data_IF_154001671178
#
_entry.id   IF_154001671178
#
_cell.length_a   1.000
_cell.length_b   1.000
_cell.length_c   1.000
_cell.angle_alpha   90.00
_cell.angle_beta   90.00
_cell.angle_gamma   90.00
#
_symmetry.space_group_name_H-M   'P 1'
#
loop_
_entity.id
_entity.type
_entity.pdbx_description
1 polymer ?
#
# COMPACT_ATOMS: atom_id res chain seq x y z
N UNK A 1 -12.24 2.44 -28.86
CA UNK A 1 -11.99 3.69 -28.36
C UNK A 1 -11.96 4.45 -27.46
N UNK A 2 -11.45 3.39 -25.87
CA UNK A 2 -11.57 4.06 -24.71
C UNK A 2 -10.35 4.84 -24.17
N UNK A 3 -8.79 4.04 -24.87
CA UNK A 3 -7.76 4.24 -24.47
C UNK A 3 -7.32 6.02 -24.80
N UNK A 4 -8.05 6.83 -25.60
CA UNK A 4 -7.94 8.10 -26.22
C UNK A 4 -8.51 8.91 -25.32
N UNK A 5 -9.42 9.06 -24.42
CA UNK A 5 -9.98 9.71 -23.39
C UNK A 5 -9.01 9.84 -22.30
N UNK A 6 -8.21 8.39 -21.70
CA UNK A 6 -7.25 8.63 -20.87
C UNK A 6 -6.38 9.40 -20.91
N UNK A 7 -5.58 9.00 -22.52
CA UNK A 7 -4.36 10.17 -22.82
C UNK A 7 -4.84 11.86 -22.87
N UNK A 8 -6.09 11.88 -23.07
CA UNK A 8 -6.59 13.39 -22.82
C UNK A 8 -6.34 13.97 -21.50
N UNK A 9 -6.70 13.07 -20.61
CA UNK A 9 -7.20 13.90 -19.23
C UNK A 9 -5.77 13.71 -19.01
N UNK A 10 -4.56 12.87 -18.77
CA UNK A 10 -3.02 12.68 -18.35
C UNK A 10 -2.58 14.49 -19.18
N UNK A 11 -2.76 14.72 -20.53
CA UNK A 11 -2.13 15.97 -20.86
C UNK A 11 -2.98 16.84 -20.64
N UNK A 12 -4.38 16.82 -20.09
CA UNK A 12 -4.52 17.95 -19.43
C UNK A 12 -4.02 18.44 -17.73
N UNK A 13 -3.68 17.16 -17.04
CA UNK A 13 -3.69 17.60 -15.67
C UNK A 13 -2.03 17.75 -16.01
N UNK A 14 -1.20 17.42 -16.57
CA UNK A 14 -0.29 17.42 -16.88
C UNK A 14 0.41 19.35 -17.38
N UNK A 15 -0.59 19.53 -18.25
CA UNK A 15 -0.70 21.13 -18.82
C UNK A 15 -1.24 22.12 -17.54
N UNK A 16 -1.65 21.59 -16.62
CA UNK A 16 -2.38 22.42 -15.39
C UNK A 16 -0.83 22.36 -14.82
N UNK A 17 -0.13 21.64 -14.66
CA UNK A 17 0.81 21.25 -14.02
C UNK A 17 2.35 22.37 -14.17
N UNK A 18 2.27 22.28 -15.35
CA UNK A 18 3.43 22.63 -16.47
C UNK A 18 2.75 24.11 -17.24
N UNK A 19 1.86 24.68 -16.42
CA UNK A 19 1.44 25.64 -17.76
C UNK A 19 1.43 27.05 -17.03
N UNK A 20 2.42 27.14 -16.15
CA UNK A 20 2.37 28.81 -15.34
C UNK A 20 3.07 29.43 -15.77
N UNK A 21 4.35 28.88 -17.15
CA UNK A 21 4.99 29.84 -18.07
C UNK A 21 4.52 30.63 -18.85
N UNK A 22 4.25 31.90 -19.00
CA UNK A 22 3.73 33.26 -19.92
C UNK A 22 3.83 33.04 -20.85
N UNK A 23 2.09 32.89 -21.04
CA UNK A 23 2.02 33.47 -22.70
C UNK A 23 0.78 34.58 -22.47
N UNK A 24 0.93 35.85 -22.65
CA UNK A 24 -0.58 36.88 -22.32
C UNK A 24 -0.79 37.03 -24.03
N UNK A 25 -2.14 36.65 -23.85
CA UNK A 25 -2.88 36.40 -24.95
C UNK A 25 -4.72 36.83 -24.49
N UNK A 26 -4.79 37.93 -25.52
CA UNK A 26 -6.37 38.34 -25.17
C UNK A 26 -7.38 37.51 -25.86
N UNK A 27 -8.01 36.89 -24.85
CA UNK A 27 -9.19 36.22 -25.58
C UNK A 27 -10.11 35.46 -23.84
N UNK A 28 -9.60 36.39 -23.24
CA UNK A 28 -10.46 36.23 -21.63
C UNK A 28 -12.08 35.32 -21.13
N UNK A 29 -12.39 35.73 -22.66
CA UNK A 29 -14.04 35.19 -21.66
C UNK A 29 -14.25 33.60 -23.11
N UNK A 30 -13.77 33.19 -23.81
CA UNK A 30 -13.83 31.93 -24.28
C UNK A 30 -12.59 31.12 -23.53
N UNK A 31 -11.46 30.83 -22.96
CA UNK A 31 -10.95 30.51 -21.74
C UNK A 31 -11.23 29.95 -21.17
N UNK A 32 -12.02 30.56 -20.30
CA UNK A 32 -12.44 30.67 -19.06
C UNK A 32 -14.03 29.67 -19.50
N UNK A 33 -14.83 29.93 -20.79
CA UNK A 33 -15.31 28.48 -20.99
C UNK A 33 -15.41 27.24 -21.69
N UNK A 34 -13.70 27.07 -21.92
CA UNK A 34 -13.71 25.88 -22.47
C UNK A 34 -12.77 25.50 -20.81
N UNK A 35 -12.48 26.24 -20.01
CA UNK A 35 -12.17 25.59 -18.83
C UNK A 35 -12.86 24.70 -17.78
N UNK A 36 -14.31 25.91 -18.15
CA UNK A 36 -15.68 25.22 -17.35
C UNK A 36 -15.78 23.81 -17.73
N UNK A 37 -16.29 23.82 -18.77
CA UNK A 37 -16.53 22.32 -19.77
C UNK A 37 -15.73 21.46 -19.67
N UNK A 38 -14.29 21.50 -19.34
CA UNK A 38 -13.02 20.32 -18.91
C UNK A 38 -13.27 20.21 -17.32
N UNK A 39 -13.52 21.42 -16.33
CA UNK A 39 -13.97 20.88 -15.22
C UNK A 39 -14.76 19.81 -15.50
N UNK A 40 -16.10 20.22 -16.20
CA UNK A 40 -17.62 19.70 -15.78
C UNK A 40 -17.24 17.86 -16.19
N UNK A 41 -16.56 18.14 -17.18
CA UNK A 41 -16.02 16.96 -17.68
C UNK A 41 -15.04 15.78 -17.16
N UNK A 42 -14.07 16.21 -16.31
CA UNK A 42 -13.76 15.88 -15.32
C UNK A 42 -14.51 15.19 -14.08
N UNK A 43 -14.97 16.06 -13.38
CA UNK A 43 -16.24 15.99 -12.56
C UNK A 43 -17.21 14.65 -12.80
N UNK A 44 -17.39 14.65 -13.92
CA UNK A 44 -18.31 13.67 -14.58
C UNK A 44 -17.63 12.31 -14.70
N UNK A 45 -16.37 12.63 -15.05
CA UNK A 45 -15.41 11.31 -15.17
C UNK A 45 -15.43 10.65 -13.60
N UNK A 46 -14.81 11.72 -12.57
CA UNK A 46 -14.77 11.15 -11.56
C UNK A 46 -15.96 10.59 -10.65
N UNK A 47 -16.75 11.14 -11.02
CA UNK A 47 -18.52 10.55 -10.83
C UNK A 47 -19.02 9.49 -11.27
N UNK A 48 -18.29 9.38 -12.49
CA UNK A 48 -18.55 7.92 -13.12
C UNK A 48 -18.74 6.69 -12.44
N UNK A 49 -19.74 5.84 -11.97
CA UNK A 49 -19.86 4.97 -10.81
C UNK A 49 -19.04 4.05 -10.49
N UNK A 50 -17.92 3.80 -12.05
CA UNK A 50 -17.02 2.72 -12.02
C UNK A 50 -15.65 3.10 -11.52
N UNK A 51 -15.94 4.62 -11.36
CA UNK A 51 -14.43 5.11 -11.06
C UNK A 51 -14.40 5.88 -9.91
N UNK A 52 -15.48 5.39 -8.63
CA UNK A 52 -15.41 5.58 -7.72
C UNK A 52 -14.79 4.57 -6.99
N UNK A 53 -13.99 4.85 -5.56
CA UNK A 53 -12.68 4.21 -4.98
C UNK A 53 -13.12 2.77 -5.03
N UNK A 54 -13.94 2.58 -4.33
CA UNK A 54 -14.54 0.89 -3.77
C UNK A 54 -14.45 0.18 -5.33
N UNK A 55 -15.40 0.82 -6.32
CA UNK A 55 -15.64 0.04 -7.33
C UNK A 55 -14.02 -0.19 -8.09
N UNK A 56 -13.38 0.96 -8.49
CA UNK A 56 -12.04 1.26 -9.20
C UNK A 56 -11.10 -0.31 -8.60
N UNK A 57 -11.04 -0.43 -6.79
CA UNK A 57 -9.96 -1.07 -6.09
C UNK A 57 -10.40 -2.48 -6.71
N UNK A 58 -12.09 -3.08 -6.64
CA UNK A 58 -12.74 -4.11 -7.15
C UNK A 58 -12.46 -4.36 -8.83
N UNK A 59 -11.81 -3.57 -9.74
CA UNK A 59 -11.58 -3.39 -11.25
C UNK A 59 -10.04 -3.77 -11.13
N UNK A 60 -9.44 -2.66 -10.50
CA UNK A 60 -7.69 -3.27 -10.30
C UNK A 60 -7.52 -4.14 -9.92
N UNK A 61 -8.04 -4.91 -8.91
CA UNK A 61 -8.23 -6.48 -8.05
C UNK A 61 -7.96 -7.37 -9.03
N UNK A 62 -8.93 -7.23 -9.96
CA UNK A 62 -9.31 -8.31 -10.61
C UNK A 62 -8.21 -8.52 -12.35
N UNK A 63 -8.05 -7.13 -12.44
CA UNK A 63 -6.90 -6.47 -13.52
C UNK A 63 -5.74 -7.42 -13.09
N UNK A 64 -5.15 -7.07 -11.74
CA UNK A 64 -3.98 -7.61 -11.69
C UNK A 64 -4.25 -9.40 -11.41
N UNK A 65 -5.26 -9.80 -11.88
CA UNK A 65 -5.61 -11.64 -11.22
C UNK A 65 -5.95 -11.61 -10.26
N UNK A 66 -5.88 -10.58 -8.94
CA UNK A 66 -7.06 -11.34 -8.02
C UNK A 66 -8.01 -10.94 -7.74
N UNK A 67 -8.90 -12.31 -7.55
CA UNK A 67 -10.05 -12.66 -7.05
C UNK A 67 -10.44 -12.22 -5.81
N UNK A 68 -11.33 -10.98 -6.23
CA UNK A 68 -11.77 -10.14 -4.54
C UNK A 68 -13.26 -10.72 -3.95
N UNK A 69 -13.42 -10.84 -3.06
CA UNK A 69 -14.76 -11.25 -2.02
C UNK A 69 -14.83 -10.35 -1.09
N UNK A 70 -16.13 -9.71 -0.63
CA UNK A 70 -16.56 -8.75 0.11
C UNK A 70 -17.18 -9.55 1.72
N UNK A 71 -16.58 -9.13 2.58
CA UNK A 71 -16.89 -9.38 3.76
C UNK A 71 -17.87 -8.78 4.20
N UNK A 72 -19.04 -9.39 4.27
CA UNK A 72 -20.43 -9.13 4.68
C UNK A 72 -20.71 -7.98 6.12
N UNK A 73 -20.09 -8.47 7.08
CA UNK A 73 -20.37 -7.90 8.22
C UNK A 73 -19.27 -6.53 8.54
N UNK A 74 -18.07 -6.39 8.07
CA UNK A 74 -16.75 -5.72 7.65
C UNK A 74 -16.83 -4.25 6.40
N UNK A 75 -17.89 -5.42 5.87
CA UNK A 75 -17.66 -4.74 3.89
C UNK A 75 -16.53 -4.49 3.71
N UNK A 76 -15.14 -5.22 4.02
CA UNK A 76 -14.24 -5.62 3.22
C UNK A 76 -13.74 -6.18 2.70
N UNK A 77 -13.30 -5.67 1.43
CA UNK A 77 -12.62 -6.50 0.19
C UNK A 77 -11.82 -7.23 0.44
N UNK A 78 -11.49 -8.78 0.63
CA UNK A 78 -10.96 -9.58 0.67
C UNK A 78 -10.27 -10.42 -0.27
N UNK A 79 -8.90 -10.52 -0.65
CA UNK A 79 -8.21 -11.04 -1.82
C UNK A 79 -6.89 -11.68 -1.19
N UNK A 80 -6.23 -12.43 -2.21
CA UNK A 80 -5.21 -13.29 -1.80
C UNK A 80 -4.03 -12.58 -3.33
N UNK A 81 -2.73 -11.85 -2.12
CA UNK A 81 -2.24 -11.42 -2.97
C UNK A 81 -0.70 -12.27 -3.17
N UNK A 82 -0.12 -12.92 -4.22
CA UNK A 82 1.52 -13.89 -3.85
C UNK A 82 0.98 -15.00 -2.49
N UNK A 83 0.04 -15.64 -2.28
CA UNK A 83 -0.12 -16.37 -1.27
C UNK A 83 -0.44 -15.82 -0.35
N UNK A 84 -0.20 -14.75 0.27
CA UNK A 84 -0.90 -13.93 0.97
C UNK A 84 -2.45 -13.42 1.64
N UNK A 85 -2.68 -13.17 2.67
CA UNK A 85 -4.70 -12.82 2.37
C UNK A 85 -4.58 -11.22 2.77
N UNK A 86 -5.05 -10.55 2.30
CA UNK A 86 -5.15 -9.18 1.92
C UNK A 86 -6.49 -8.54 2.38
N UNK A 87 -6.93 -7.64 2.87
CA UNK A 87 -8.32 -6.92 2.89
C UNK A 87 -7.60 -5.37 2.80
N UNK A 88 -8.89 -4.86 2.13
CA UNK A 88 -9.12 -3.51 1.82
C UNK A 88 -10.65 -2.57 2.21
N UNK A 89 -9.83 -1.43 3.26
CA UNK A 89 -11.49 -0.92 3.39
C UNK A 89 -11.33 -0.05 2.01
N UNK A 90 -12.42 0.31 1.83
CA UNK A 90 -12.32 1.40 0.16
C UNK A 90 -13.90 2.03 0.59
N UNK A 91 -14.37 3.34 0.63
CA UNK A 91 -15.43 3.19 0.40
C UNK A 91 -15.85 4.59 -0.92
N UNK A 92 -16.59 4.82 -1.26
CA UNK A 92 -16.92 5.24 -2.94
C UNK A 92 -16.85 7.01 -2.71
N UNK A 93 -16.58 7.72 -1.17
CA UNK A 93 -16.85 8.81 -1.05
C UNK A 93 -15.20 9.15 -0.60
N UNK A 94 -14.49 8.72 -0.42
CA UNK A 94 -13.00 8.45 0.15
C UNK A 94 -12.22 8.13 -1.34
N UNK A 95 -11.03 9.34 -1.40
CA UNK A 95 -10.21 9.18 -2.09
C UNK A 95 -8.78 8.20 -1.77
N UNK A 96 -9.19 7.41 -1.06
CA UNK A 96 -8.13 6.91 0.19
C UNK A 96 -8.42 5.46 0.46
N UNK A 97 -7.35 4.69 0.59
CA UNK A 97 -7.92 3.05 1.00
C UNK A 97 -7.22 3.05 2.08
N UNK A 98 -7.53 1.70 2.76
CA UNK A 98 -6.67 1.08 4.14
C UNK A 98 -6.49 -0.09 3.55
N UNK A 99 -5.35 -0.35 3.12
CA UNK A 99 -4.94 -2.34 3.26
C UNK A 99 -4.36 -2.23 4.19
N UNK A 100 -4.91 -3.58 4.91
CA UNK A 100 -4.61 -4.91 5.64
C UNK A 100 -3.80 -6.10 5.41
N UNK A 101 -2.97 -6.72 6.25
CA UNK A 101 -3.03 -7.91 6.78
C UNK A 101 -2.28 -8.16 7.83
N UNK A 102 -3.41 -8.92 8.52
CA UNK A 102 -3.54 -8.63 9.73
C UNK A 102 -3.40 -10.29 10.11
N UNK A 103 -2.72 -10.56 10.60
CA UNK A 103 -2.07 -11.83 11.56
C UNK A 103 -0.95 -12.61 10.97
N UNK A 104 -0.39 -11.65 10.05
CA UNK A 104 0.52 -12.27 8.76
C UNK A 104 1.70 -13.37 9.80
N UNK A 105 2.05 -12.91 10.99
CA UNK A 105 3.26 -14.22 11.94
C UNK A 105 2.25 -13.83 13.21
N UNK A 106 2.48 -15.39 14.14
CA UNK A 106 2.37 -15.38 15.37
C UNK A 106 3.77 -15.98 16.10
N UNK A 107 3.89 -15.13 17.11
CA UNK A 107 5.29 -15.73 17.65
C UNK A 107 4.93 -15.86 19.44
N UNK A 108 5.03 -17.12 19.86
CA UNK A 108 5.27 -17.46 21.36
C UNK A 108 5.73 -16.34 22.70
N UNK A 109 4.82 -15.68 23.41
CA UNK A 109 5.44 -14.78 24.58
C UNK A 109 6.22 -15.93 25.07
N UNK A 110 6.59 -17.25 25.46
CA UNK A 110 7.28 -17.52 26.32
C UNK A 110 8.85 -17.88 26.05
N UNK A 111 9.24 -16.99 24.97
CA UNK A 111 10.41 -16.91 24.58
C UNK A 111 10.81 -15.46 23.96
N UNK A 112 9.65 -14.96 24.09
CA UNK A 112 10.07 -13.34 23.59
C UNK A 112 10.19 -12.18 23.75
N UNK A 113 11.51 -11.27 23.91
CA UNK A 113 11.80 -10.18 24.39
C UNK A 113 10.93 -9.33 23.60
N UNK A 114 9.86 -8.72 24.24
CA UNK A 114 8.87 -7.88 23.68
C UNK A 114 9.49 -7.03 23.18
N UNK A 115 10.31 -6.07 24.18
CA UNK A 115 11.26 -4.61 24.19
C UNK A 115 11.78 -4.67 22.82
N UNK A 116 12.29 -6.27 22.64
CA UNK A 116 13.43 -6.05 21.45
C UNK A 116 12.54 -6.31 20.12
N UNK A 117 10.82 -6.82 19.85
CA UNK A 117 10.22 -6.75 19.18
C UNK A 117 9.44 -5.59 18.60
N UNK A 118 9.28 -4.46 19.54
CA UNK A 118 8.86 -2.93 19.76
C UNK A 118 10.22 -2.13 18.80
N UNK A 119 11.55 -2.37 19.30
CA UNK A 119 12.25 -1.68 19.08
C UNK A 119 12.43 -2.10 17.40
N UNK A 120 12.85 -3.10 16.88
CA UNK A 120 12.55 -3.83 15.07
C UNK A 120 11.48 -3.26 14.83
N UNK A 121 10.16 -3.18 15.66
CA UNK A 121 9.07 -2.60 14.74
C UNK A 121 9.07 -0.74 14.61
N UNK A 122 9.54 -0.52 15.41
CA UNK A 122 10.03 1.06 15.30
C UNK A 122 11.28 1.57 14.29
N UNK A 123 11.77 0.42 13.96
CA UNK A 123 12.71 0.96 13.35
C UNK A 123 12.64 0.41 11.99
N UNK A 124 11.70 -0.67 11.62
CA UNK A 124 11.20 -0.84 10.55
C UNK A 124 10.06 0.51 9.91
N UNK A 125 9.68 1.08 10.84
CA UNK A 125 8.27 1.42 10.68
C UNK A 125 8.84 3.19 10.38
N UNK A 126 10.43 3.52 10.84
CA UNK A 126 10.62 4.77 10.07
C UNK A 126 11.16 4.67 8.98
N UNK A 127 11.58 3.14 7.98
CA UNK A 127 11.77 3.26 7.01
C UNK A 127 10.92 2.87 5.83
N UNK A 128 9.73 2.03 6.72
CA UNK A 128 8.97 1.36 5.05
C UNK A 128 7.84 2.06 5.60
N UNK A 129 6.92 2.19 4.01
CA UNK A 129 5.57 2.69 4.35
C UNK A 129 4.38 2.03 5.00
N UNK A 130 4.57 0.65 4.53
CA UNK A 130 3.54 -0.20 5.40
C UNK A 130 3.82 0.19 7.04
N UNK A 131 3.11 0.26 7.92
CA UNK A 131 2.86 0.24 9.29
C UNK A 131 2.52 -0.79 9.90
N UNK A 132 3.83 -1.74 10.41
CA UNK A 132 3.64 -2.82 11.62
C UNK A 132 3.41 -2.63 13.14
N UNK A 133 2.29 -3.34 13.55
CA UNK A 133 2.20 -3.17 14.59
C UNK A 133 1.75 -4.58 15.14
N UNK A 134 1.53 -5.20 16.32
CA UNK A 134 1.40 -6.13 16.82
C UNK A 134 -0.28 -5.72 18.15
N UNK A 135 -0.66 -7.56 17.90
CA UNK A 135 -1.66 -7.46 19.40
C UNK A 135 -1.39 -8.67 20.21
N UNK A 136 -1.65 -8.74 21.66
CA UNK A 136 -1.44 -9.42 22.17
C UNK A 136 -2.55 -10.51 22.68
N UNK A 137 -2.03 -11.81 22.26
CA UNK A 137 -3.54 -12.61 22.42
C UNK A 137 -3.69 -13.23 23.86
N UNK A 138 -3.34 -12.60 25.10
CA UNK A 138 -3.33 -13.60 26.53
C UNK A 138 -4.09 -15.21 26.45
N UNK A 139 -4.68 -15.26 25.75
CA UNK A 139 -5.36 -16.80 26.16
C UNK A 139 -5.02 -17.77 25.25
N UNK A 140 -3.95 -17.32 24.13
CA UNK A 140 -3.28 -18.48 23.48
C UNK A 140 -1.54 -18.12 23.57
N UNK A 141 -1.77 -17.26 24.91
CA UNK A 141 0.10 -16.44 24.76
C UNK A 141 0.89 -16.11 23.70
N UNK A 142 0.65 -16.21 22.33
CA UNK A 142 0.64 -15.07 21.43
C UNK A 142 0.84 -13.93 21.64
N UNK A 143 2.17 -13.31 20.46
CA UNK A 143 1.45 -12.20 20.04
C UNK A 143 1.49 -12.21 18.48
N UNK A 144 0.88 -11.52 17.76
CA UNK A 144 -0.11 -11.56 16.51
C UNK A 144 0.50 -10.41 15.70
N UNK A 145 1.33 -10.41 14.60
CA UNK A 145 1.51 -9.09 13.96
C UNK A 145 0.56 -8.84 12.74
N UNK A 146 1.02 -7.63 12.53
CA UNK A 146 -0.56 -6.68 11.47
C UNK A 146 0.64 -5.75 11.13
N UNK A 147 -0.06 -5.71 9.69
CA UNK A 147 0.52 -4.43 8.79
C UNK A 147 -0.74 -4.13 8.07
N UNK A 148 -0.74 -2.40 8.21
CA UNK A 148 -1.98 -1.84 7.22
C UNK A 148 -1.07 -0.70 6.41
N UNK A 149 -1.51 -0.03 5.75
CA UNK A 149 -1.15 0.85 4.54
C UNK A 149 -2.06 1.88 4.26
N UNK A 150 -1.84 3.31 4.67
CA UNK A 150 -3.03 3.92 3.89
C UNK A 150 -2.21 4.63 2.60
N UNK A 151 -3.38 4.13 1.38
CA UNK A 151 -2.73 5.46 0.79
C UNK A 151 -3.85 6.26 -0.17
N UNK A 152 -3.75 6.92 -1.33
CA UNK A 152 -4.71 7.51 -2.27
C UNK A 152 -4.82 6.46 -3.39
N UNK A 153 -6.09 6.31 -3.88
CA UNK A 153 -6.41 5.51 -4.54
C UNK A 153 -7.78 6.23 -5.76
N UNK A 154 -7.18 6.47 -7.04
CA UNK A 154 -8.38 7.45 -7.33
C UNK A 154 -8.12 7.10 -8.88
N UNK A 155 -9.24 7.50 -9.51
CA UNK A 155 -8.70 7.72 -11.39
C UNK A 155 -7.68 8.93 -11.46
N UNK A 156 -7.46 8.47 -12.56
CA UNK A 156 -6.10 9.17 -13.44
C UNK A 156 -4.70 8.57 -12.18
N UNK A 157 -4.56 7.89 -11.30
CA UNK A 157 -3.06 7.46 -11.07
C UNK A 157 -2.53 7.02 -12.22
N UNK A 158 -1.46 7.20 -13.02
CA UNK A 158 -0.85 6.41 -13.84
C UNK A 158 -0.94 5.21 -13.75
N UNK A 159 -1.17 3.85 -14.71
CA UNK A 159 -0.76 2.25 -14.54
C UNK A 159 -1.03 2.42 -13.18
N UNK A 160 -2.39 2.40 -13.00
CA UNK A 160 -3.14 2.34 -11.33
C UNK A 160 -2.77 0.89 -10.92
N UNK A 161 -3.32 -0.36 -11.67
CA UNK A 161 -2.77 -1.56 -11.85
C UNK A 161 -1.10 -1.83 -11.04
N UNK A 162 -0.18 -1.35 -11.83
CA UNK A 162 1.08 -1.64 -10.90
C UNK A 162 1.37 -0.99 -9.85
N UNK A 163 0.57 0.22 -9.98
CA UNK A 163 0.72 1.28 -8.95
C UNK A 163 0.09 0.25 -7.30
N UNK A 164 -1.06 -0.09 -7.57
CA UNK A 164 -1.29 -1.41 -6.52
C UNK A 164 -0.23 -2.49 -6.35
N UNK A 165 0.17 -3.00 -7.38
CA UNK A 165 0.95 -4.33 -7.04
C UNK A 165 2.28 -3.42 -6.45
N UNK A 166 2.91 -2.47 -6.93
CA UNK A 166 4.10 -1.90 -6.08
C UNK A 166 3.98 -1.56 -4.80
N UNK A 167 2.80 -1.67 -4.07
CA UNK A 167 2.31 -1.03 -3.20
C UNK A 167 2.17 -2.46 -2.13
N UNK A 168 0.82 -3.43 -2.60
CA UNK A 168 1.22 -5.21 -2.07
C UNK A 168 2.62 -5.00 -1.74
N UNK A 169 3.20 -5.51 -3.05
CA UNK A 169 5.28 -5.67 -2.76
C UNK A 169 5.79 -5.20 -1.60
N UNK A 170 5.38 -3.55 -1.13
CA UNK A 170 6.11 -3.11 0.27
C UNK A 170 5.81 -3.84 1.31
N UNK A 171 4.66 -4.68 1.29
CA UNK A 171 4.26 -5.58 2.54
C UNK A 171 5.32 -6.66 2.78
N UNK A 172 5.76 -7.13 1.71
CA UNK A 172 6.73 -8.34 1.95
C UNK A 172 7.98 -7.92 2.42
N UNK A 173 8.33 -6.43 1.78
CA UNK A 173 9.61 -5.71 2.27
C UNK A 173 9.46 -5.51 3.60
N UNK A 174 8.27 -4.79 3.89
CA UNK A 174 8.40 -4.53 5.27
C UNK A 174 8.66 -5.62 6.55
N UNK A 175 7.91 -6.73 5.83
CA UNK A 175 8.23 -8.28 6.73
C UNK A 175 9.56 -8.82 6.73
N UNK A 176 10.01 -8.89 5.69
CA UNK A 176 11.63 -8.67 5.43
C UNK A 176 11.97 -8.35 6.43
N UNK A 177 12.71 -6.73 5.84
CA UNK A 177 13.06 -5.84 6.93
C UNK A 177 13.05 -5.75 8.60
N UNK A 178 11.44 -5.60 9.22
CA UNK A 178 11.63 -6.29 10.35
C UNK A 178 12.31 -7.75 10.43
N UNK A 179 12.38 -8.45 9.89
CA UNK A 179 12.89 -9.95 10.19
C UNK A 179 14.23 -9.65 10.70
N UNK A 180 15.11 -8.76 10.24
CA UNK A 180 16.37 -8.53 9.75
C UNK A 180 16.82 -7.42 10.84
N UNK A 181 15.95 -6.50 11.38
CA UNK A 181 16.28 -5.93 12.21
C UNK A 181 16.15 -6.74 13.85
N UNK A 182 15.26 -7.37 13.86
CA UNK A 182 14.57 -8.39 14.98
C UNK A 182 15.75 -9.35 15.07
N UNK A 183 16.19 -9.99 14.03
CA UNK A 183 17.57 -10.59 13.86
C UNK A 183 18.74 -10.12 15.00
N UNK A 184 18.94 -8.44 14.12
CA UNK A 184 20.17 -7.64 14.24
C UNK A 184 20.35 -7.97 16.01
N UNK A 185 18.50 -7.22 16.76
CA UNK A 185 18.62 -7.15 17.93
C UNK A 185 18.93 -8.41 18.95
N UNK A 186 18.63 -9.14 18.45
CA UNK A 186 18.82 -10.62 19.30
C UNK A 186 20.08 -11.34 19.04
N UNK A 187 20.82 -11.04 18.07
CA UNK A 187 22.16 -11.77 17.41
C UNK A 187 21.96 -13.23 17.04
N UNK A 188 23.09 -13.13 16.04
CA UNK A 188 22.51 -14.75 15.09
C UNK A 188 21.96 -16.23 15.82
N UNK A 189 22.62 -16.26 17.16
CA UNK A 189 22.03 -17.41 17.91
C UNK A 189 20.97 -17.93 17.75
N UNK A 190 20.10 -16.99 18.63
CA UNK A 190 18.33 -16.68 18.97
C UNK A 190 17.52 -17.46 18.17
N UNK A 191 18.02 -17.07 16.55
CA UNK A 191 17.00 -16.47 15.68
C UNK A 191 17.13 -18.12 14.60
N UNK A 192 17.99 -18.77 14.84
CA UNK A 192 17.80 -20.52 14.74
C UNK A 192 17.00 -21.31 15.95
N UNK A 193 16.87 -20.83 16.84
CA UNK A 193 15.98 -21.32 17.78
C UNK A 193 14.15 -20.96 17.34
N UNK A 194 14.71 -19.90 16.92
CA UNK A 194 12.69 -19.14 16.67
C UNK A 194 12.40 -19.60 15.00
N UNK A 195 13.73 -20.15 14.49
CA UNK A 195 13.16 -20.31 12.68
C UNK A 195 12.29 -21.71 12.73
N UNK A 196 12.49 -22.46 13.66
CA UNK A 196 11.58 -23.14 13.82
C UNK A 196 9.52 -23.12 14.30
N UNK A 197 9.46 -21.71 15.07
CA UNK A 197 8.58 -21.47 15.05
C UNK A 197 7.76 -20.25 14.76
N UNK A 198 8.47 -19.30 14.18
CA UNK A 198 7.96 -18.46 13.30
C UNK A 198 6.79 -18.83 12.07
N UNK A 199 5.60 -19.41 11.86
CA UNK A 199 5.13 -19.77 11.39
C UNK A 199 4.80 -18.67 10.08
N UNK A 200 5.24 -18.35 9.53
CA UNK A 200 5.37 -17.71 8.00
C UNK A 200 4.50 -18.29 7.03
N UNK A 201 3.58 -17.75 6.99
CA UNK A 201 2.58 -18.73 6.09
C UNK A 201 3.04 -17.48 4.28
N UNK A 202 3.34 -18.78 3.71
CA UNK A 202 3.52 -18.20 2.31
C UNK A 202 5.11 -17.57 1.96
N UNK A 203 6.12 -17.48 2.51
CA UNK A 203 7.08 -17.60 2.42
C UNK A 203 8.38 -18.21 1.84
N UNK A 204 8.29 -17.97 0.53
CA UNK A 204 9.64 -18.49 0.08
C UNK A 204 10.90 -17.64 -0.06
N UNK A 205 12.07 -17.74 0.97
CA UNK A 205 13.30 -17.45 1.23
C UNK A 205 14.23 -17.11 0.18
N UNK A 206 14.27 -16.91 -1.59
CA UNK A 206 15.12 -17.19 -2.33
C UNK A 206 15.31 -15.64 -2.90
N UNK A 207 14.72 -14.51 -2.52
CA UNK A 207 15.19 -13.29 -3.32
C UNK A 207 16.27 -12.57 -2.05
N UNK A 208 17.08 -12.23 -2.55
CA UNK A 208 18.07 -11.53 -2.08
C UNK A 208 18.17 -9.70 -2.48
N UNK A 209 16.89 -9.25 -1.52
CA UNK A 209 16.91 -7.86 -1.70
C UNK A 209 17.41 -7.43 -0.68
N UNK A 210 18.91 -6.58 -0.67
CA UNK A 210 19.52 -5.85 0.93
C UNK A 210 18.58 -4.64 0.74
N UNK A 211 17.93 -4.23 2.42
CA UNK A 211 17.54 -3.31 2.56
C UNK A 211 18.60 -2.59 2.68
N UNK A 212 18.96 -1.24 1.74
CA UNK A 212 19.39 0.10 1.65
C UNK A 212 19.18 0.69 2.64
N UNK A 213 19.78 1.03 3.78
CA UNK A 213 19.30 2.34 4.36
C UNK A 213 19.84 3.44 3.74
N UNK A 214 19.34 4.53 3.58
CA UNK A 214 19.15 5.39 3.18
C UNK A 214 19.93 6.28 4.34
N UNK A 215 20.90 6.23 4.74
CA UNK A 215 21.12 6.74 6.08
C UNK A 215 22.54 6.66 6.85
N UNK A 216 23.41 6.16 6.39
CA UNK A 216 24.71 5.73 7.41
C UNK A 216 26.25 6.03 6.36
N UNK A 217 26.19 7.41 6.02
CA UNK A 217 27.79 8.54 5.77
C UNK A 217 27.20 9.50 5.67
N UNK A 218 27.84 9.63 7.03
CA UNK A 218 28.26 11.53 7.58
C UNK A 218 28.67 11.19 8.65
N UNK A 219 29.76 10.27 8.90
CA UNK A 219 31.10 10.55 9.91
C UNK A 219 31.84 10.58 9.17
N UNK A 220 33.44 11.91 8.75
CA UNK A 220 34.01 12.38 8.92
C UNK A 220 34.30 13.73 9.50
#
# INVERSE_FOLDING_TARGET
MEGWIVLGIILIVAAYFFGRIGYSFNDEDQEHSDYTKMNEAVDAAIDAEDNKTRNLVVKTLKEIGCRSEENKETRRIRFIYQGEYFSIDAENESPFITIWDTYWARISLANLEINKLKDAINETNISMRPTIFYSVEKEESEVCLHCKYVMPFIIGIPNIASYLQANLDNFFIAYRCLQEEFKNLNGEQELQKTKERIIIKGFNLSSTYKCNFLGADNKQ
#
